data_IF_646240532084
#
_entry.id   IF_646240532084
#
_cell.length_a   1.000
_cell.length_b   1.000
_cell.length_c   1.000
_cell.angle_alpha   90.00
_cell.angle_beta   90.00
_cell.angle_gamma   90.00
#
_symmetry.space_group_name_H-M   'P 1'
#
loop_
_entity.id
_entity.type
_entity.pdbx_description
1 polymer ?
#
# COMPACT_ATOMS: atom_id res chain seq x y z
N UNK A 1 25.65 -7.67 18.80
CA UNK A 1 25.01 -9.47 18.18
C UNK A 1 24.94 -8.91 16.63
N UNK A 2 25.54 -9.65 15.34
CA UNK A 2 25.16 -8.94 14.05
C UNK A 2 23.78 -9.74 14.12
N UNK A 3 22.89 -9.12 13.05
CA UNK A 3 21.88 -9.06 12.47
C UNK A 3 21.46 -9.68 11.73
N UNK A 4 21.03 -11.11 12.27
CA UNK A 4 20.75 -12.18 11.50
C UNK A 4 19.36 -11.84 10.57
N UNK A 5 19.22 -11.05 9.42
CA UNK A 5 18.51 -10.65 8.96
C UNK A 5 17.86 -12.03 7.60
N UNK A 6 16.71 -12.43 7.74
CA UNK A 6 16.38 -13.44 6.67
C UNK A 6 15.61 -12.70 5.19
N UNK A 7 15.97 -13.89 4.53
CA UNK A 7 15.43 -13.89 2.98
C UNK A 7 13.71 -13.30 3.41
N UNK A 8 13.20 -12.61 2.92
CA UNK A 8 11.79 -12.36 2.86
C UNK A 8 11.22 -12.39 1.02
N UNK A 9 10.11 -13.31 1.07
CA UNK A 9 9.56 -12.70 -0.13
C UNK A 9 7.94 -12.58 -0.31
N UNK A 10 7.67 -11.66 -0.68
CA UNK A 10 6.13 -11.33 -1.17
C UNK A 10 5.56 -11.79 -2.60
N UNK A 11 4.20 -11.99 -2.74
CA UNK A 11 3.36 -11.81 -4.01
C UNK A 11 3.15 -10.86 -4.17
N UNK A 12 3.11 -10.61 -5.50
CA UNK A 12 3.06 -8.72 -6.23
C UNK A 12 1.81 -7.94 -5.75
N UNK A 13 0.96 -9.15 -5.23
CA UNK A 13 -0.69 -9.17 -4.99
C UNK A 13 -0.64 -8.37 -3.68
N UNK A 14 0.37 -8.06 -2.77
CA UNK A 14 0.65 -7.35 -1.51
C UNK A 14 1.22 -6.26 -1.48
N UNK A 15 2.01 -6.01 -2.57
CA UNK A 15 2.52 -4.91 -2.83
C UNK A 15 1.55 -3.75 -3.49
N UNK A 16 1.35 -2.57 -2.74
CA UNK A 16 0.37 -1.40 -2.78
C UNK A 16 1.05 -0.25 -3.73
N UNK A 17 2.53 0.18 -3.13
CA UNK A 17 3.19 0.99 -3.59
C UNK A 17 4.69 0.99 -3.64
N UNK A 18 5.18 1.72 -4.92
CA UNK A 18 6.57 1.85 -5.01
C UNK A 18 6.91 3.25 -5.21
N UNK A 19 8.07 3.96 -4.62
CA UNK A 19 8.35 5.65 -5.20
C UNK A 19 9.33 6.22 -4.44
N UNK A 20 10.32 6.61 -4.62
CA UNK A 20 11.33 7.70 -4.89
C UNK A 20 10.87 8.76 -3.34
N UNK A 21 11.56 8.71 -2.24
CA UNK A 21 10.85 9.56 -1.26
C UNK A 21 11.97 10.34 -1.06
N UNK A 22 13.16 10.76 -1.45
CA UNK A 22 14.39 11.11 -0.78
C UNK A 22 15.15 11.41 -2.50
N UNK A 23 16.00 12.29 -2.66
CA UNK A 23 16.43 12.60 -3.69
C UNK A 23 18.06 13.43 -3.15
N UNK A 24 19.16 12.59 -2.99
CA UNK A 24 20.27 13.39 -2.86
C UNK A 24 21.05 13.26 -4.06
N UNK A 25 22.42 14.17 -3.71
CA UNK A 25 23.65 14.30 -4.88
C UNK A 25 24.40 12.87 -5.33
N UNK A 26 24.06 11.82 -4.30
CA UNK A 26 24.51 10.60 -5.47
C UNK A 26 23.83 9.15 -4.93
N UNK A 27 22.81 9.58 -4.06
CA UNK A 27 21.94 8.33 -3.68
C UNK A 27 20.55 8.79 -3.36
N UNK A 28 19.73 7.87 -3.82
CA UNK A 28 18.00 8.19 -3.25
C UNK A 28 17.74 6.95 -2.64
N UNK A 29 16.58 7.11 -1.89
CA UNK A 29 15.94 6.58 -1.27
C UNK A 29 14.64 6.29 -1.91
N UNK A 30 14.12 4.86 -2.13
CA UNK A 30 12.66 4.74 -2.47
C UNK A 30 11.94 3.91 -1.81
N UNK A 31 10.97 3.84 -1.16
CA UNK A 31 9.45 3.33 -0.42
C UNK A 31 9.28 2.31 -1.03
N UNK A 32 9.06 0.97 -0.63
CA UNK A 32 8.17 -0.14 -1.27
C UNK A 32 7.10 -0.49 -0.11
N UNK A 33 5.80 -0.08 -0.39
CA UNK A 33 4.76 -0.53 0.50
C UNK A 33 4.41 -1.98 0.11
N UNK A 34 3.68 -2.42 1.46
CA UNK A 34 3.07 -4.00 1.32
C UNK A 34 2.24 -3.73 2.25
N UNK A 35 1.15 -4.69 2.04
CA UNK A 35 0.05 -4.81 3.10
C UNK A 35 0.84 -6.32 3.33
N UNK A 36 0.78 -6.55 5.74
CA UNK A 36 0.60 -7.67 6.01
C UNK A 36 -0.62 -8.94 5.90
N UNK A 37 -1.53 -8.45 5.41
CA UNK A 37 -2.79 -9.30 5.52
C UNK A 37 -3.37 -10.05 4.28
N UNK A 38 -2.14 -10.46 3.73
CA UNK A 38 -2.20 -11.77 2.73
C UNK A 38 -3.16 -12.70 3.21
N UNK A 39 -4.11 -12.31 3.45
CA UNK A 39 -5.28 -13.98 3.56
C UNK A 39 -6.14 -13.36 4.64
N UNK A 40 -6.75 -12.37 4.69
CA UNK A 40 -8.08 -12.00 5.11
C UNK A 40 -8.95 -11.79 4.56
N UNK A 41 -8.48 -11.76 3.66
CA UNK A 41 -9.42 -10.89 2.18
C UNK A 41 -9.73 -11.92 1.58
N UNK A 42 -9.42 -12.80 1.08
CA UNK A 42 -9.57 -13.88 0.40
C UNK A 42 -11.06 -14.75 0.42
N UNK A 43 -11.91 -14.49 2.05
CA UNK A 43 -13.36 -14.53 1.93
C UNK A 43 -14.40 -13.07 2.22
N UNK A 44 -14.12 -12.05 1.26
CA UNK A 44 -14.56 -10.44 0.90
C UNK A 44 -14.98 -11.21 -0.38
N UNK A 45 -15.03 -12.16 -0.60
CA UNK A 45 -15.93 -12.77 -1.77
C UNK A 45 -17.14 -13.15 -1.30
N UNK A 46 -18.40 -13.08 -0.06
CA UNK A 46 -19.19 -13.52 0.08
C UNK A 46 -20.38 -12.87 -1.08
N UNK A 47 -20.66 -13.42 -2.19
CA UNK A 47 -21.71 -13.27 -3.07
C UNK A 47 -22.55 -12.46 -2.37
N UNK A 48 -23.13 -11.42 -3.28
CA UNK A 48 -24.23 -10.81 -2.63
C UNK A 48 -25.62 -11.49 -2.80
N UNK A 49 -25.57 -12.76 -2.08
CA UNK A 49 -26.82 -13.80 -2.07
C UNK A 49 -27.24 -13.64 -0.21
N UNK A 50 -28.14 -13.23 -0.14
CA UNK A 50 -29.33 -13.63 1.26
C UNK A 50 -28.40 -15.10 2.15
N UNK A 51 -28.12 -14.22 3.56
CA UNK A 51 -28.28 -15.03 4.40
C UNK A 51 -28.41 -13.83 5.66
N UNK A 52 -30.08 -13.82 6.47
CA UNK A 52 -30.38 -12.93 7.50
C UNK A 52 -30.28 -12.98 8.56
N UNK A 53 -29.75 -11.87 9.52
CA UNK A 53 -30.45 -12.28 10.53
C UNK A 53 -30.14 -10.46 11.21
N UNK A 54 -31.33 -9.90 11.56
CA UNK A 54 -31.03 -8.00 11.79
C UNK A 54 -30.38 -7.91 12.84
N UNK A 55 -29.75 -7.32 12.62
CA UNK A 55 -29.13 -6.64 14.18
C UNK A 55 -28.05 -5.01 13.15
N UNK A 56 -28.40 -3.82 13.75
CA UNK A 56 -28.41 -2.63 13.52
C UNK A 56 -27.42 -2.20 13.92
N UNK A 57 -26.26 -2.40 12.94
CA UNK A 57 -24.90 -1.68 13.02
C UNK A 57 -24.44 -1.62 12.13
N UNK A 58 -24.03 -0.85 11.30
CA UNK A 58 -23.09 -0.80 9.86
C UNK A 58 -21.84 -1.64 10.71
N UNK A 59 -21.29 -2.56 9.60
CA UNK A 59 -19.92 -3.03 9.37
C UNK A 59 -19.27 -1.50 9.53
N UNK A 60 -18.72 -1.36 10.64
CA UNK A 60 -17.62 -0.03 10.37
C UNK A 60 -16.36 -0.95 9.80
N UNK A 61 -16.36 -0.74 8.58
CA UNK A 61 -14.72 -1.32 7.93
C UNK A 61 -14.09 -0.67 8.40
N UNK A 62 -13.23 -0.53 9.79
CA UNK A 62 -12.18 -0.41 9.60
C UNK A 62 -11.25 -1.34 9.06
N UNK A 63 -11.12 -1.33 7.99
CA UNK A 63 -10.21 -2.60 7.38
C UNK A 63 -9.29 -1.08 7.73
N UNK A 64 -8.31 -1.41 8.64
CA UNK A 64 -7.17 -1.15 9.21
C UNK A 64 -5.94 -1.95 8.48
N UNK A 65 -5.76 -1.68 7.16
CA UNK A 65 -5.16 -2.23 6.70
C UNK A 65 -3.43 -1.89 6.99
N UNK A 66 -3.46 -2.51 7.32
CA UNK A 66 -1.47 -2.85 8.45
C UNK A 66 -0.75 -2.45 7.13
N UNK A 67 -1.14 -1.64 6.65
CA UNK A 67 0.92 -1.63 5.26
C UNK A 67 1.90 -1.16 6.23
N UNK A 68 3.12 -1.67 6.08
CA UNK A 68 4.02 -1.58 5.85
C UNK A 68 4.97 -1.10 5.29
N UNK A 69 6.46 -0.62 5.71
CA UNK A 69 7.49 -0.18 4.31
C UNK A 69 8.66 -1.12 4.48
N UNK A 70 9.21 -0.61 3.82
CA UNK A 70 11.04 -0.85 3.24
C UNK A 70 11.04 0.77 3.11
N UNK A 71 12.21 0.96 3.24
CA UNK A 71 13.22 2.23 2.88
C UNK A 71 14.36 1.52 2.56
N UNK A 72 14.74 1.25 1.21
CA UNK A 72 15.99 1.32 0.55
C UNK A 72 16.60 2.48 -0.01
N UNK A 73 17.88 2.59 0.51
CA UNK A 73 19.25 3.79 -0.30
C UNK A 73 19.91 2.87 -1.04
N UNK A 74 20.05 3.14 -2.32
CA UNK A 74 20.52 3.13 -3.55
C UNK A 74 21.40 4.39 -4.22
N UNK A 75 21.95 4.35 -5.42
CA UNK A 75 21.87 5.17 -6.55
C UNK A 75 21.11 5.69 -7.05
N UNK A 76 21.12 6.89 -7.91
CA UNK A 76 19.96 7.90 -8.58
C UNK A 76 19.70 6.74 -9.62
N UNK A 77 20.03 6.06 -10.26
CA UNK A 77 19.68 5.67 -11.35
C UNK A 77 19.03 4.56 -11.05
N UNK A 78 19.91 3.56 -10.26
CA UNK A 78 19.38 2.15 -9.45
C UNK A 78 17.55 2.33 -9.00
N UNK A 79 17.60 3.26 -8.07
CA UNK A 79 16.06 3.69 -7.96
C UNK A 79 15.28 4.04 -8.78
N UNK A 80 15.38 4.41 -9.35
CA UNK A 80 14.79 5.13 -10.46
C UNK A 80 14.12 3.59 -11.59
N UNK A 81 14.91 3.13 -12.24
CA UNK A 81 14.97 1.54 -12.86
C UNK A 81 14.02 0.89 -11.59
N UNK A 82 14.33 0.49 -10.20
CA UNK A 82 13.43 0.13 -9.88
C UNK A 82 12.30 0.33 -9.23
N UNK A 83 12.27 1.26 -9.15
CA UNK A 83 10.76 1.80 -9.37
C UNK A 83 9.45 2.54 -10.32
N UNK A 84 10.62 2.46 -11.88
CA UNK A 84 9.76 2.35 -12.69
C UNK A 84 8.97 1.07 -12.84
N UNK A 85 10.05 0.13 -12.98
CA UNK A 85 9.60 -1.41 -13.56
C UNK A 85 8.74 -2.17 -11.98
N UNK A 86 8.83 -2.20 -10.76
CA UNK A 86 7.68 -1.43 -9.79
C UNK A 86 6.63 -1.31 -10.51
N UNK A 87 6.38 0.31 -10.72
CA UNK A 87 5.24 0.85 -11.02
C UNK A 87 4.40 0.09 -12.12
N UNK A 88 5.29 -0.67 -12.76
CA UNK A 88 5.10 -0.97 -14.37
C UNK A 88 4.23 -1.98 -14.23
N UNK A 89 4.56 -3.02 -13.32
CA UNK A 89 4.00 -4.32 -12.79
C UNK A 89 3.32 -4.11 -12.29
N UNK A 90 2.50 -3.11 -11.31
CA UNK A 90 1.69 -2.55 -10.12
C UNK A 90 0.71 -2.26 -11.54
N UNK A 91 0.98 -1.30 -12.50
CA UNK A 91 -0.10 -1.32 -13.63
C UNK A 91 -0.54 -2.20 -14.45
N UNK A 92 0.36 -3.43 -14.55
CA UNK A 92 0.28 -4.27 -15.61
C UNK A 92 -0.95 -5.16 -14.39
N UNK A 93 -0.89 -5.47 -12.91
CA UNK A 93 -1.61 -6.12 -11.98
C UNK A 93 -2.57 -5.95 -11.52
N UNK A 94 -3.49 -5.75 -11.68
CA UNK A 94 -5.05 -4.75 -10.74
C UNK A 94 -5.11 -5.81 -9.78
N UNK A 95 -4.32 -5.42 -8.66
CA UNK A 95 -4.69 -6.11 -7.13
C UNK A 95 -5.49 -5.40 -6.05
N UNK A 96 -6.44 -6.25 -5.62
CA UNK A 96 -7.48 -5.23 -4.27
C UNK A 96 -6.51 -4.47 -3.75
N UNK A 97 -4.89 -4.92 -2.97
CA UNK A 97 -4.60 -4.17 -2.21
C UNK A 97 -4.05 -2.97 -2.97
N UNK A 98 -4.00 -2.74 -4.13
CA UNK A 98 -3.06 -1.23 -4.75
C UNK A 98 -4.81 -0.67 -4.81
N UNK A 99 -6.02 -0.86 -4.96
CA UNK A 99 -6.99 -0.17 -4.88
C UNK A 99 -7.40 0.50 -4.06
N UNK A 100 -7.40 -0.40 -2.40
CA UNK A 100 -7.49 -0.35 -1.19
C UNK A 100 -6.59 0.95 -0.81
N UNK A 101 -5.18 1.00 -1.14
CA UNK A 101 -4.09 1.59 -0.53
C UNK A 101 -4.22 3.20 -1.76
N UNK A 102 -4.74 3.00 -3.25
CA UNK A 102 -4.68 4.37 -3.63
C UNK A 102 -5.87 5.08 -2.82
N UNK A 103 -7.30 4.38 -2.74
CA UNK A 103 -9.01 4.80 -1.75
C UNK A 103 -8.28 5.41 -0.77
N UNK A 104 -7.30 4.84 0.08
CA UNK A 104 -7.14 5.32 1.64
C UNK A 104 -6.07 6.36 1.51
N UNK A 105 -5.27 6.60 0.58
CA UNK A 105 -4.04 7.80 0.10
C UNK A 105 -4.72 9.21 -0.30
N UNK A 106 -5.87 8.78 -0.98
CA UNK A 106 -6.16 9.54 -1.66
C UNK A 106 -7.32 10.59 -0.69
N UNK A 107 -8.59 9.59 0.13
CA UNK A 107 -8.95 10.42 1.33
C UNK A 107 -8.33 10.78 1.91
N UNK A 108 -7.18 10.33 2.62
CA UNK A 108 -5.94 11.72 2.99
C UNK A 108 -5.51 13.00 2.78
N UNK A 109 -5.47 12.77 1.38
CA UNK A 109 -5.28 14.31 0.48
C UNK A 109 -6.04 14.89 0.46
N UNK A 110 -7.41 14.36 1.02
CA UNK A 110 -8.74 15.37 0.54
C UNK A 110 -8.99 16.34 2.08
N UNK A 111 -8.82 15.63 3.05
CA UNK A 111 -8.70 16.27 4.40
C UNK A 111 -7.52 17.71 4.62
N UNK A 112 -6.54 17.50 3.90
CA UNK A 112 -5.57 18.49 3.77
C UNK A 112 -5.85 19.65 3.12
N UNK A 113 -7.02 19.79 2.11
CA UNK A 113 -7.51 20.55 1.44
C UNK A 113 -8.98 21.47 2.14
N UNK A 114 -9.46 20.55 3.34
CA UNK A 114 -10.40 21.63 3.51
C UNK A 114 -9.96 22.25 5.15
N UNK A 115 -8.66 22.60 5.05
CA UNK A 115 -8.70 23.35 6.29
C UNK A 115 -7.71 24.86 5.89
N UNK A 116 -7.59 25.33 5.31
CA UNK A 116 -7.13 26.18 4.27
C UNK A 116 -8.06 27.72 4.46
N UNK A 117 -9.41 26.68 4.55
CA UNK A 117 -10.06 28.55 4.54
C UNK A 117 -10.77 29.53 5.81
N UNK A 118 -10.30 30.33 6.40
CA UNK A 118 -10.33 30.96 7.94
C UNK A 118 -9.47 32.14 8.23
N UNK A 119 -9.99 32.90 7.20
CA UNK A 119 -9.25 34.56 8.27
C UNK A 119 -10.35 35.53 7.37
#
# INVERSE_FOLDING_TARGET
>A
MPFKQRAVSYPMDMIAWCDVTDIRSSRSIFRLMYNTNFGGSLNSQADPGFSGNASSFPPSMSTSTSFKHYDFECDNLTAHNIVQKVRLILELKSSATRKEYIATKEKKHYKKKSTSSGK
#
